data_IF_818462496180
#
_entry.id   IF_818462496180
#
_cell.length_a   1.000
_cell.length_b   1.000
_cell.length_c   1.000
_cell.angle_alpha   90.00
_cell.angle_beta   90.00
_cell.angle_gamma   90.00
#
_symmetry.space_group_name_H-M   'P 1'
#
loop_
_entity.id
_entity.type
_entity.pdbx_description
1 polymer ?
#
# COMPACT_ATOMS: atom_id res chain seq x y z
N UNK A 1 -31.52 3.87 79.91
CA UNK A 1 -30.59 3.82 78.91
C UNK A 1 -30.90 4.39 77.87
N UNK A 2 -30.32 5.69 77.32
CA UNK A 2 -30.39 6.17 76.13
C UNK A 2 -29.41 6.86 75.50
N UNK A 3 -28.75 6.31 74.44
CA UNK A 3 -27.81 6.52 73.48
C UNK A 3 -27.62 8.26 72.62
N UNK A 4 -26.93 9.03 73.11
CA UNK A 4 -27.37 10.23 72.05
C UNK A 4 -26.32 10.12 71.14
N UNK A 5 -26.76 10.01 69.86
CA UNK A 5 -26.08 10.25 68.73
C UNK A 5 -26.47 11.83 68.44
N UNK A 6 -25.11 12.29 68.86
CA UNK A 6 -24.92 13.60 68.33
C UNK A 6 -24.20 13.35 67.12
N UNK A 7 -24.70 13.21 65.60
CA UNK A 7 -24.54 13.23 64.60
C UNK A 7 -24.21 14.88 64.54
N UNK A 8 -23.22 15.46 64.90
CA UNK A 8 -21.90 16.15 64.63
C UNK A 8 -22.09 17.06 63.39
N UNK A 9 -23.11 17.55 63.25
CA UNK A 9 -23.28 18.82 62.20
C UNK A 9 -21.89 19.67 61.63
N UNK A 10 -20.72 19.20 61.45
CA UNK A 10 -19.71 19.89 61.10
C UNK A 10 -18.56 19.56 60.10
N UNK A 11 -19.06 18.54 59.13
CA UNK A 11 -17.65 17.98 58.08
C UNK A 11 -18.06 18.38 56.60
N UNK A 12 -18.62 19.51 55.79
CA UNK A 12 -18.94 19.93 55.06
C UNK A 12 -18.69 21.11 54.36
N UNK A 13 -17.60 21.14 54.33
CA UNK A 13 -16.75 22.57 53.38
C UNK A 13 -15.77 21.61 53.04
N UNK A 14 -14.68 20.74 53.37
CA UNK A 14 -13.68 20.15 53.21
C UNK A 14 -13.72 18.93 51.87
N UNK A 15 -14.95 17.95 51.95
CA UNK A 15 -14.83 17.13 50.86
C UNK A 15 -15.16 17.91 49.33
N UNK A 16 -16.54 18.79 49.62
CA UNK A 16 -17.16 19.29 48.28
C UNK A 16 -15.32 20.38 47.42
N UNK A 17 -14.67 20.55 48.23
CA UNK A 17 -13.61 21.44 47.74
C UNK A 17 -12.46 19.95 47.21
N UNK A 18 -12.12 19.32 47.62
CA UNK A 18 -11.29 17.98 48.05
C UNK A 18 -11.76 17.03 46.43
N UNK A 19 -13.22 17.00 46.36
CA UNK A 19 -13.88 16.46 44.93
C UNK A 19 -13.59 17.40 43.55
N UNK A 20 -13.25 18.71 43.85
CA UNK A 20 -13.28 19.23 42.77
C UNK A 20 -12.00 19.87 42.23
N UNK A 21 -10.79 19.55 43.45
CA UNK A 21 -9.58 19.63 42.80
C UNK A 21 -9.22 18.04 42.78
N UNK A 22 -9.51 17.16 42.83
CA UNK A 22 -9.97 15.35 41.69
C UNK A 22 -10.47 15.72 40.41
N UNK A 23 -11.22 16.22 40.05
CA UNK A 23 -12.21 16.29 38.89
C UNK A 23 -11.19 17.54 38.00
N UNK A 24 -10.18 18.41 38.81
CA UNK A 24 -9.16 19.49 38.02
C UNK A 24 -7.98 18.61 37.85
N UNK A 25 -7.53 17.71 38.28
CA UNK A 25 -6.51 16.85 37.70
C UNK A 25 -6.90 15.57 37.04
N UNK A 26 -7.48 15.08 37.24
CA UNK A 26 -8.15 13.84 35.81
C UNK A 26 -8.27 14.67 35.18
N UNK A 27 -9.21 15.71 34.76
CA UNK A 27 -9.40 16.85 33.61
C UNK A 27 -7.40 17.06 32.79
N UNK A 28 -6.75 17.38 33.74
CA UNK A 28 -5.11 17.35 33.40
C UNK A 28 -4.60 16.31 32.95
N UNK A 29 -5.09 15.33 33.28
CA UNK A 29 -4.36 13.59 32.91
C UNK A 29 -5.28 13.27 31.34
N UNK A 30 -6.41 13.65 31.70
CA UNK A 30 -7.01 13.40 30.35
C UNK A 30 -6.63 14.47 29.51
N UNK A 31 -6.51 15.16 29.43
CA UNK A 31 -5.72 16.48 28.08
C UNK A 31 -4.42 16.09 27.69
N UNK A 32 -3.72 15.58 29.10
CA UNK A 32 -2.00 15.15 28.57
C UNK A 32 -2.44 14.01 27.85
N UNK A 33 -3.36 12.82 27.90
CA UNK A 33 -3.75 11.65 27.49
C UNK A 33 -4.44 11.83 26.11
N UNK A 34 -4.94 12.49 25.95
CA UNK A 34 -5.26 13.31 24.30
C UNK A 34 -4.27 13.17 23.53
N UNK A 35 -3.68 14.60 23.88
CA UNK A 35 -2.37 15.39 23.86
C UNK A 35 -1.42 13.74 23.33
N UNK A 36 -1.14 12.84 24.09
CA UNK A 36 -0.14 11.54 23.52
C UNK A 36 -0.73 11.09 22.91
N UNK A 37 -2.49 10.58 22.99
CA UNK A 37 -2.60 9.79 21.52
C UNK A 37 -2.95 10.65 20.42
N UNK A 38 -2.93 12.05 19.92
CA UNK A 38 -2.97 12.57 18.87
C UNK A 38 -1.40 12.28 18.34
N UNK A 39 -0.32 12.67 19.20
CA UNK A 39 1.41 12.37 19.09
C UNK A 39 1.26 10.65 17.94
N UNK A 40 1.00 9.91 18.91
CA UNK A 40 1.17 8.54 18.68
C UNK A 40 0.36 8.28 17.56
N UNK A 41 -0.92 8.45 17.24
CA UNK A 41 -1.38 8.29 15.70
C UNK A 41 -0.46 9.16 14.87
N UNK A 42 -0.06 10.30 14.75
CA UNK A 42 0.60 11.37 13.71
C UNK A 42 1.52 10.34 13.71
N UNK A 43 2.83 9.72 14.61
CA UNK A 43 3.60 8.55 14.70
C UNK A 43 3.79 7.41 13.66
N UNK A 44 2.58 6.82 13.79
CA UNK A 44 1.91 5.76 13.62
C UNK A 44 1.25 6.07 11.94
N UNK A 45 0.80 7.63 11.79
CA UNK A 45 0.51 7.76 10.04
C UNK A 45 1.74 7.71 8.99
N UNK A 46 2.16 8.20 9.76
CA UNK A 46 3.87 8.68 9.30
C UNK A 46 4.67 7.68 8.89
N UNK A 47 4.65 6.13 9.92
CA UNK A 47 5.61 5.46 9.90
C UNK A 47 5.15 4.27 8.99
N UNK A 48 3.60 4.53 8.49
CA UNK A 48 3.18 3.81 7.92
C UNK A 48 3.06 3.69 6.66
N UNK A 49 3.20 5.38 5.99
CA UNK A 49 3.72 6.36 5.22
C UNK A 49 4.97 5.61 4.49
N UNK A 50 5.87 6.07 5.56
CA UNK A 50 7.32 5.38 4.97
C UNK A 50 7.32 4.11 4.43
N UNK A 51 6.53 3.21 5.20
CA UNK A 51 6.49 1.58 4.82
C UNK A 51 5.55 1.42 3.60
N UNK A 52 4.48 1.71 3.19
CA UNK A 52 4.06 1.53 1.64
C UNK A 52 5.26 2.53 0.98
N UNK A 53 6.11 3.54 1.14
CA UNK A 53 7.05 4.13 -0.07
C UNK A 53 8.13 3.10 -0.31
N UNK A 54 8.43 2.50 0.75
CA UNK A 54 9.90 1.01 0.96
C UNK A 54 8.97 0.10 -0.02
N UNK A 55 7.80 -0.20 0.58
CA UNK A 55 7.31 -1.74 -0.11
C UNK A 55 7.14 -0.95 -1.86
N UNK A 56 6.34 0.04 -2.09
CA UNK A 56 6.94 0.63 -3.60
C UNK A 56 7.72 0.49 -4.21
N UNK A 57 8.79 0.90 -3.71
CA UNK A 57 9.97 1.02 -4.28
C UNK A 57 10.78 -0.62 -4.44
N UNK A 58 10.61 -1.35 -3.36
CA UNK A 58 10.78 -2.36 -3.60
C UNK A 58 10.41 -3.06 -5.02
N UNK A 59 9.51 -3.16 -4.82
CA UNK A 59 8.04 -3.94 -5.85
C UNK A 59 8.40 -3.07 -6.76
N UNK A 60 8.58 -1.88 -7.06
CA UNK A 60 9.49 -1.27 -8.83
C UNK A 60 10.73 -2.09 -9.23
N UNK A 61 11.67 -1.87 -8.25
CA UNK A 61 13.09 -2.30 -7.90
C UNK A 61 12.80 -4.17 -8.51
N UNK A 62 11.89 -4.62 -7.91
CA UNK A 62 11.68 -5.94 -8.70
C UNK A 62 11.36 -6.45 -9.62
N UNK A 63 10.25 -5.35 -10.37
CA UNK A 63 9.69 -5.36 -11.88
C UNK A 63 10.80 -4.80 -12.78
N UNK A 64 11.77 -3.79 -12.18
CA UNK A 64 12.69 -3.61 -13.11
C UNK A 64 14.15 -4.81 -13.62
N UNK A 65 14.47 -4.97 -12.04
CA UNK A 65 15.82 -5.89 -11.72
C UNK A 65 15.54 -7.46 -12.85
N UNK A 66 14.52 -7.77 -12.63
CA UNK A 66 14.11 -9.25 -13.60
C UNK A 66 14.14 -8.83 -14.69
N UNK A 67 14.07 -7.89 -15.57
CA UNK A 67 13.90 -7.49 -17.15
C UNK A 67 15.15 -6.70 -17.71
N UNK A 68 16.66 -6.60 -16.81
CA UNK A 68 17.38 -5.77 -17.01
C UNK A 68 18.50 -6.37 -17.66
N UNK A 69 18.61 -7.47 -17.55
CA UNK A 69 19.55 -8.62 -17.75
C UNK A 69 19.58 -9.82 -18.35
N UNK A 70 20.20 -10.41 -19.21
CA UNK A 70 19.50 -11.62 -20.13
C UNK A 70 20.30 -12.57 -18.77
N UNK A 71 19.29 -13.75 -18.67
CA UNK A 71 19.77 -14.82 -18.56
C UNK A 71 20.93 -15.59 -18.70
N UNK A 72 21.37 -15.37 -19.73
CA UNK A 72 22.22 -16.40 -20.45
C UNK A 72 23.63 -15.51 -19.96
N UNK A 73 23.87 -14.49 -20.05
CA UNK A 73 25.15 -13.95 -20.16
C UNK A 73 25.29 -12.56 -19.59
N UNK A 74 24.06 -11.96 -18.75
CA UNK A 74 23.95 -11.01 -18.14
C UNK A 74 24.14 -9.55 -19.00
N UNK A 75 24.05 -9.56 -20.20
CA UNK A 75 24.37 -8.51 -21.21
C UNK A 75 23.06 -7.97 -21.54
N UNK A 76 23.06 -6.65 -21.65
CA UNK A 76 21.94 -5.67 -21.62
C UNK A 76 20.86 -6.54 -22.93
N UNK A 77 19.51 -6.45 -22.22
CA UNK A 77 18.20 -6.66 -23.05
C UNK A 77 17.58 -5.27 -23.10
N UNK A 78 16.93 -5.88 -24.41
CA UNK A 78 16.43 -4.53 -25.71
C UNK A 78 14.94 -4.90 -26.17
N UNK A 79 13.97 -4.36 -25.87
CA UNK A 79 12.54 -4.34 -26.20
C UNK A 79 12.75 -4.73 -27.68
N UNK A 80 12.00 -5.78 -28.33
CA UNK A 80 11.55 -6.48 -29.72
C UNK A 80 10.59 -6.83 -29.76
N UNK A 81 9.83 -6.40 -31.07
CA UNK A 81 8.69 -7.41 -31.55
C UNK A 81 8.69 -8.21 -32.18
N UNK A 82 8.07 -9.52 -31.93
CA UNK A 82 8.47 -10.81 -32.19
C UNK A 82 6.94 -10.84 -33.52
N UNK A 83 7.21 -11.27 -34.77
CA UNK A 83 6.31 -11.71 -35.18
C UNK A 83 6.31 -12.54 -36.21
N UNK A 84 5.23 -13.03 -35.98
CA UNK A 84 4.72 -14.72 -36.74
C UNK A 84 4.44 -14.70 -38.36
N UNK A 85 4.57 -15.71 -39.04
CA UNK A 85 4.63 -15.58 -40.58
C UNK A 85 5.49 -15.98 -41.42
N UNK A 86 5.44 -16.78 -42.18
CA UNK A 86 6.47 -16.80 -43.57
C UNK A 86 6.36 -15.46 -44.62
N UNK A 87 5.40 -15.14 -44.23
CA UNK A 87 5.21 -13.97 -45.07
C UNK A 87 5.75 -12.75 -44.82
N UNK A 88 6.84 -12.05 -45.24
CA UNK A 88 7.53 -10.68 -45.09
C UNK A 88 7.11 -10.16 -45.19
N UNK A 89 5.87 -9.19 -46.08
CA UNK A 89 5.35 -8.28 -46.54
C UNK A 89 4.35 -8.30 -45.69
N UNK A 90 3.25 -9.07 -44.76
CA UNK A 90 2.55 -8.85 -44.06
C UNK A 90 2.79 -9.73 -42.50
N UNK A 91 3.84 -9.39 -42.05
CA UNK A 91 4.27 -10.37 -40.81
C UNK A 91 2.84 -10.13 -39.50
N UNK A 92 2.45 -11.02 -38.97
CA UNK A 92 1.23 -10.71 -37.90
C UNK A 92 2.39 -10.41 -36.75
N UNK A 93 2.04 -9.64 -35.76
CA UNK A 93 2.24 -9.10 -34.39
C UNK A 93 1.86 -10.66 -33.29
N UNK A 94 3.41 -10.87 -33.04
CA UNK A 94 3.10 -12.05 -32.06
C UNK A 94 2.58 -11.48 -30.70
N UNK A 95 2.24 -9.64 -30.78
CA UNK A 95 1.45 -9.22 -29.21
C UNK A 95 0.80 -9.59 -29.03
N UNK A 96 -0.35 -10.79 -29.34
CA UNK A 96 -1.11 -10.91 -28.67
C UNK A 96 -1.90 -12.51 -28.50
N UNK A 97 -0.38 -13.44 -28.24
CA UNK A 97 -0.73 -14.65 -27.17
C UNK A 97 -0.69 -14.23 -26.02
N UNK A 98 -2.23 -13.84 -25.46
CA UNK A 98 -2.45 -13.88 -24.06
C UNK A 98 -2.39 -15.09 -23.24
N UNK A 99 -1.35 -15.41 -22.65
CA UNK A 99 -2.00 -16.57 -22.24
C UNK A 99 -2.89 -16.70 -20.89
N UNK A 100 -4.04 -17.07 -20.70
CA UNK A 100 -5.20 -17.45 -20.19
C UNK A 100 -4.45 -18.61 -19.03
N UNK A 101 -4.78 -17.76 -17.73
CA UNK A 101 -4.69 -18.69 -17.06
C UNK A 101 -5.94 -19.04 -16.36
N UNK A 102 -6.17 -20.08 -15.60
CA UNK A 102 -7.84 -20.60 -14.95
C UNK A 102 -7.56 -19.90 -13.51
N UNK A 103 -7.96 -19.26 -13.28
CA UNK A 103 -8.35 -19.24 -11.58
C UNK A 103 -8.55 -20.14 -10.94
N UNK A 104 -8.17 -20.74 -9.55
CA UNK A 104 -8.74 -21.29 -8.88
C UNK A 104 -9.85 -21.65 -8.93
N UNK A 105 -10.12 -19.90 -8.32
CA UNK A 105 -11.57 -19.70 -7.75
C UNK A 105 -12.64 -19.23 -8.37
N UNK A 106 -12.55 -19.74 -9.54
CA UNK A 106 -13.39 -19.82 -10.88
C UNK A 106 -13.92 -18.65 -11.23
N UNK A 107 -13.12 -17.49 -11.75
CA UNK A 107 -13.57 -16.45 -12.21
C UNK A 107 -12.33 -15.92 -13.81
N UNK A 108 -12.94 -15.04 -14.18
CA UNK A 108 -12.61 -14.34 -15.85
C UNK A 108 -11.01 -15.10 -15.83
N UNK A 109 -10.75 -15.47 -17.16
CA UNK A 109 -9.16 -15.69 -17.65
C UNK A 109 -8.39 -14.83 -17.70
N UNK A 110 -7.42 -14.25 -16.79
CA UNK A 110 -6.80 -13.28 -17.12
C UNK A 110 -5.64 -13.71 -17.74
N UNK A 111 -5.69 -12.60 -18.90
CA UNK A 111 -5.16 -12.33 -20.03
C UNK A 111 -3.58 -11.70 -20.02
N UNK A 112 -2.31 -12.25 -19.66
CA UNK A 112 -1.56 -11.46 -19.60
C UNK A 112 -0.57 -11.26 -21.00
N UNK A 113 0.01 -10.01 -21.08
CA UNK A 113 0.27 -9.59 -22.25
C UNK A 113 2.23 -10.49 -22.24
N UNK A 114 2.65 -10.80 -23.20
CA UNK A 114 4.05 -11.53 -23.22
C UNK A 114 4.88 -10.33 -23.76
N UNK A 115 5.83 -10.23 -23.31
CA UNK A 115 6.70 -8.82 -23.75
C UNK A 115 8.10 -9.98 -24.23
N UNK A 116 8.52 -9.70 -25.40
CA UNK A 116 9.91 -10.54 -25.74
C UNK A 116 11.15 -8.81 -25.58
N UNK A 117 11.85 -9.67 -25.23
CA UNK A 117 13.23 -9.35 -24.92
C UNK A 117 14.74 -9.82 -25.68
N UNK A 118 15.67 -8.63 -26.51
CA UNK A 118 16.72 -9.63 -26.63
C UNK A 118 17.99 -9.34 -26.30
N UNK A 119 19.07 -10.06 -25.78
CA UNK A 119 20.12 -9.97 -25.90
C UNK A 119 21.06 -9.26 -26.42
N UNK A 120 21.59 -8.38 -26.62
CA UNK A 120 22.45 -7.39 -27.58
C UNK A 120 23.61 -8.27 -27.32
N UNK A 121 23.99 -8.72 -26.61
CA UNK A 121 25.42 -9.27 -26.87
C UNK A 121 25.15 -11.07 -27.41
N UNK A 122 24.35 -11.67 -26.61
CA UNK A 122 24.22 -13.11 -27.26
C UNK A 122 22.86 -13.46 -28.50
N UNK A 123 22.33 -12.83 -28.45
CA UNK A 123 20.99 -12.82 -29.35
C UNK A 123 20.36 -13.45 -28.74
N UNK A 124 20.31 -13.96 -27.19
CA UNK A 124 19.14 -15.29 -26.58
C UNK A 124 17.76 -13.72 -26.33
N UNK A 125 16.76 -14.59 -26.67
CA UNK A 125 15.58 -14.16 -26.98
C UNK A 125 14.83 -14.54 -25.29
N UNK A 126 14.54 -13.84 -24.13
CA UNK A 126 13.71 -13.53 -23.17
C UNK A 126 12.15 -13.46 -23.27
N UNK A 127 11.26 -13.99 -22.97
CA UNK A 127 10.43 -13.97 -23.09
C UNK A 127 9.52 -13.59 -21.43
N UNK A 128 8.94 -12.78 -21.38
CA UNK A 128 8.20 -12.06 -20.20
C UNK A 128 6.93 -12.11 -20.15
N UNK A 129 6.18 -12.81 -19.00
CA UNK A 129 4.58 -12.91 -19.13
C UNK A 129 4.28 -11.42 -18.10
N UNK A 130 3.62 -10.75 -18.19
CA UNK A 130 3.45 -9.68 -17.41
C UNK A 130 2.45 -9.86 -16.56
N UNK A 131 2.25 -10.32 -15.67
CA UNK A 131 0.57 -10.63 -14.61
C UNK A 131 1.14 -9.35 -13.61
N UNK A 132 0.00 -8.55 -14.24
CA UNK A 132 -0.47 -7.83 -13.20
C UNK A 132 -1.65 -8.55 -12.14
N UNK A 133 -0.86 -8.39 -11.06
CA UNK A 133 -1.74 -9.07 -9.90
C UNK A 133 -2.83 -7.70 -9.68
N UNK A 134 -4.38 -8.34 -9.41
CA UNK A 134 -4.82 -7.28 -8.88
C UNK A 134 -5.41 -6.92 -7.88
N UNK A 135 -4.37 -8.19 -6.74
CA UNK A 135 -4.25 -8.02 -5.20
C UNK A 135 -3.84 -6.98 -4.72
N UNK A 136 -3.16 -5.97 -5.58
CA UNK A 136 -2.53 -5.24 -4.82
C UNK A 136 -3.39 -3.16 -5.09
N UNK A 137 -4.54 -3.53 -3.70
CA UNK A 137 -5.51 -2.48 -4.08
C UNK A 137 -4.73 -1.05 -5.03
N UNK A 138 -5.46 -1.16 -5.71
CA UNK A 138 -5.38 0.78 -6.56
C UNK A 138 -4.96 1.22 -5.87
N UNK A 139 -4.06 2.24 -6.06
CA UNK A 139 -3.74 3.88 -5.21
C UNK A 139 -4.65 4.28 -5.42
N UNK A 140 -5.68 5.00 -3.68
CA UNK A 140 -6.23 5.87 -4.18
C UNK A 140 -6.43 6.89 -5.05
N UNK A 141 -6.74 7.32 -6.12
CA UNK A 141 -6.49 8.20 -6.70
C UNK A 141 -6.87 10.12 -5.95
N UNK A 142 -6.16 10.03 -6.20
CA UNK A 142 -5.96 11.75 -5.58
C UNK A 142 -7.39 12.38 -6.55
N UNK A 143 -8.01 13.10 -6.11
CA UNK A 143 -9.20 13.80 -6.32
C UNK A 143 -8.57 14.96 -7.19
N UNK A 144 -8.14 14.62 -8.44
CA UNK A 144 -6.93 15.68 -9.51
C UNK A 144 -8.21 16.49 -10.27
N UNK A 145 -8.58 17.59 -10.24
CA UNK A 145 -8.29 18.58 -11.23
C UNK A 145 -9.46 18.62 -12.02
N UNK A 146 -10.77 18.72 -11.93
CA UNK A 146 -11.78 18.98 -12.79
C UNK A 146 -11.16 20.17 -13.87
N UNK A 147 -10.77 19.80 -15.12
CA UNK A 147 -10.62 20.83 -16.56
C UNK A 147 -12.30 20.78 -16.60
N UNK A 148 -12.46 21.78 -16.74
CA UNK A 148 -13.74 22.72 -16.76
C UNK A 148 -13.71 23.06 -18.41
N UNK A 149 -14.36 21.74 -19.45
CA UNK A 149 -14.19 22.05 -20.90
C UNK A 149 -15.26 22.96 -20.82
N UNK A 150 -15.65 24.38 -21.03
CA UNK A 150 -16.56 24.82 -22.05
C UNK A 150 -15.96 26.62 -21.65
#
# INVERSE_FOLDING_TARGET
>A
MRIPWDFGSGLLPYTAMAYRDERQALGFQVAELERENEKLREELEATRERLRETTEERHQKRRMGTRDACALCRGTLLPVAIFAGHDTLNPLPLKMSTLRFTSPDGGFTHSAPIRSMVCSSCGYIQNFIDIDNPSTPPLPETPGTGKKDR
#
